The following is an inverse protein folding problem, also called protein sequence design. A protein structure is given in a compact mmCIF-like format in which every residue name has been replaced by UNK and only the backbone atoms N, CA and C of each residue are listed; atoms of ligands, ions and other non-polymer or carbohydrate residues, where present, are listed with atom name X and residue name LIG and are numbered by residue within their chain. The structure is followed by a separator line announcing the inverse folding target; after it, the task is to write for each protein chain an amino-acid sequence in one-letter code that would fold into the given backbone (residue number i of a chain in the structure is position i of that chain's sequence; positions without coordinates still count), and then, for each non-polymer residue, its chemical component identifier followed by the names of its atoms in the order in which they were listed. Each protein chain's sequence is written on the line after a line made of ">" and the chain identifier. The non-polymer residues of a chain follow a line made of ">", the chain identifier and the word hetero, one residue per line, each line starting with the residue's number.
data_IF_896235298455
#
_entry.id   IF_896235298455
#
_cell.length_a   1.000
_cell.length_b   1.000
_cell.length_c   1.000
_cell.angle_alpha   90.00
_cell.angle_beta   90.00
_cell.angle_gamma   90.00
#
_symmetry.space_group_name_H-M   'P 1'
#
loop_
_entity.id
_entity.type
_entity.pdbx_description
1 polymer ?
#
# COMPACT_ATOMS: atom_id res chain seq x y z
N UNK A 1 -16.51 -6.11 9.64
CA UNK A 1 -15.26 -5.58 9.62
C UNK A 1 -15.08 -4.08 11.04
N UNK A 2 -16.07 -3.32 10.96
CA UNK A 2 -16.31 -1.94 11.75
C UNK A 2 -16.25 -2.61 13.11
N UNK A 3 -16.66 -3.76 13.80
CA UNK A 3 -15.86 -3.63 15.35
C UNK A 3 -14.14 -4.19 15.38
N UNK A 4 -14.16 -4.55 14.44
CA UNK A 4 -12.50 -5.15 14.63
C UNK A 4 -11.53 -3.93 14.01
N UNK A 5 -11.77 -2.94 13.36
CA UNK A 5 -11.82 -1.91 13.07
C UNK A 5 -11.45 -0.59 14.33
N UNK A 6 -12.57 -1.06 15.02
CA UNK A 6 -12.91 0.05 16.41
C UNK A 6 -11.86 -1.12 17.26
N UNK A 7 -11.63 -2.25 17.38
CA UNK A 7 -10.55 -2.86 18.62
C UNK A 7 -9.67 -2.24 18.49
N UNK A 8 -9.11 -2.41 17.05
CA UNK A 8 -7.92 -2.15 16.93
C UNK A 8 -7.36 -0.78 17.36
N UNK A 9 -8.33 0.24 16.70
CA UNK A 9 -8.32 1.64 17.06
C UNK A 9 -8.41 2.21 18.79
N UNK A 10 -9.02 1.24 19.70
CA UNK A 10 -8.75 1.30 21.21
C UNK A 10 -7.23 0.57 21.55
N UNK A 11 -6.75 -0.29 20.86
CA UNK A 11 -5.64 -1.04 21.22
C UNK A 11 -4.77 0.06 21.25
N UNK A 12 -4.73 0.72 20.00
CA UNK A 12 -3.94 1.62 19.43
C UNK A 12 -3.86 2.68 20.38
N UNK A 13 -4.69 3.33 20.57
CA UNK A 13 -5.52 4.36 21.75
C UNK A 13 -4.64 4.01 23.28
N UNK A 14 -4.83 2.66 23.48
CA UNK A 14 -4.12 2.65 24.99
C UNK A 14 -2.95 2.15 24.87
N UNK A 15 -2.14 2.05 23.80
CA UNK A 15 -1.08 2.37 23.73
C UNK A 15 0.23 3.25 23.71
N UNK A 16 -0.65 4.57 23.32
CA UNK A 16 -0.30 5.82 23.76
C UNK A 16 -0.02 6.28 25.17
N UNK A 17 -0.47 4.95 25.85
CA UNK A 17 0.02 5.47 27.45
C UNK A 17 1.10 5.04 27.95
N UNK A 18 1.75 4.03 27.31
CA UNK A 18 3.22 3.74 27.13
C UNK A 18 3.95 3.16 26.19
N UNK A 19 4.60 3.59 25.57
CA UNK A 19 5.19 3.07 24.45
C UNK A 19 6.00 2.09 23.93
N UNK A 20 6.90 2.00 25.84
CA UNK A 20 7.89 1.24 25.95
C UNK A 20 7.27 -0.30 26.19
N UNK A 21 6.60 -0.37 27.35
CA UNK A 21 5.47 -1.44 27.15
C UNK A 21 4.86 -1.98 25.73
N UNK A 22 4.47 -0.80 25.04
CA UNK A 22 3.01 -1.54 23.69
C UNK A 22 4.55 -1.99 22.69
N UNK A 23 6.37 -1.07 22.31
CA UNK A 23 7.16 -1.87 21.98
C UNK A 23 7.58 -3.12 22.54
N UNK A 24 7.54 -3.53 23.99
CA UNK A 24 7.96 -4.96 24.37
C UNK A 24 6.75 -6.22 24.16
N UNK A 25 5.37 -6.00 23.54
CA UNK A 25 4.44 -6.43 23.11
C UNK A 25 4.58 -6.78 21.64
N UNK A 26 4.70 -5.53 20.54
CA UNK A 26 4.56 -5.33 19.49
C UNK A 26 5.79 -6.27 18.79
N UNK A 27 6.92 -6.29 19.75
CA UNK A 27 8.16 -6.84 19.36
C UNK A 27 7.73 -8.45 18.97
N UNK A 28 7.41 -9.43 20.38
CA UNK A 28 6.92 -10.52 20.62
C UNK A 28 5.85 -10.82 19.55
N UNK A 29 5.34 -10.39 19.29
CA UNK A 29 3.68 -10.81 18.01
C UNK A 29 4.09 -10.43 17.18
N UNK A 30 5.23 -9.49 16.60
CA UNK A 30 5.80 -9.79 15.40
C UNK A 30 6.77 -10.75 15.13
N UNK A 31 7.34 -11.05 15.91
CA UNK A 31 8.33 -11.96 15.96
C UNK A 31 7.28 -13.51 15.61
N UNK A 32 6.18 -13.27 16.25
CA UNK A 32 5.61 -14.72 16.46
C UNK A 32 4.94 -14.55 15.03
N UNK A 33 4.65 -13.78 14.76
CA UNK A 33 4.22 -13.96 12.71
C UNK A 33 5.36 -14.43 12.37
N UNK A 34 6.74 -14.19 12.21
CA UNK A 34 7.91 -14.54 11.59
C UNK A 34 8.18 -15.96 11.67
N UNK A 35 7.68 -16.12 12.85
CA UNK A 35 8.25 -17.64 13.13
C UNK A 35 6.88 -18.61 12.54
N UNK A 36 5.75 -17.88 12.46
CA UNK A 36 4.71 -18.82 11.74
C UNK A 36 5.06 -18.69 10.12
N UNK A 37 5.27 -17.53 9.72
CA UNK A 37 5.18 -17.38 8.21
C UNK A 37 6.65 -18.26 7.36
N UNK A 38 8.14 -18.05 8.63
CA UNK A 38 9.09 -19.28 8.40
C UNK A 38 8.30 -20.60 8.18
N UNK A 39 7.71 -21.34 9.19
CA UNK A 39 7.16 -22.27 9.66
C UNK A 39 6.35 -23.34 7.95
N UNK A 40 5.23 -21.79 7.54
CA UNK A 40 5.28 -21.99 6.07
C UNK A 40 5.70 -22.39 5.31
N UNK A 41 7.22 -21.74 5.15
CA UNK A 41 8.21 -21.71 4.11
C UNK A 41 8.84 -22.79 4.37
N UNK A 42 9.63 -23.19 5.50
CA UNK A 42 10.19 -24.34 5.65
C UNK A 42 9.05 -25.83 5.28
N UNK A 43 7.73 -25.61 5.73
CA UNK A 43 7.55 -27.29 6.07
C UNK A 43 6.52 -27.29 4.65
N UNK A 44 6.30 -26.26 3.69
CA UNK A 44 5.11 -26.25 2.98
C UNK A 44 4.07 -27.51 2.73
N UNK A 45 3.34 -27.19 4.13
CA UNK A 45 2.14 -28.06 4.03
C UNK A 45 0.86 -26.95 4.18
N UNK A 46 -0.26 -27.64 3.85
CA UNK A 46 -0.98 -26.51 3.54
C UNK A 46 -1.51 -26.08 4.47
N UNK A 47 -1.89 -27.14 5.73
CA UNK A 47 -1.77 -26.18 6.98
C UNK A 47 -1.48 -24.96 7.11
N UNK A 48 0.46 -25.09 7.40
CA UNK A 48 0.96 -24.48 7.57
C UNK A 48 0.63 -22.71 7.24
N UNK A 49 0.95 -22.55 5.33
CA UNK A 49 0.22 -22.05 4.56
C UNK A 49 -1.00 -21.66 5.20
N UNK A 50 -2.12 -22.54 5.45
CA UNK A 50 -3.41 -21.64 6.14
C UNK A 50 -3.30 -20.66 7.23
N UNK A 51 -1.80 -20.83 7.84
CA UNK A 51 -2.08 -20.21 9.09
C UNK A 51 -1.82 -18.75 9.05
N UNK A 52 -1.22 -18.83 7.90
CA UNK A 52 -0.55 -17.17 7.39
C UNK A 52 -1.50 -16.78 6.46
N UNK A 53 -2.64 -17.41 5.91
CA UNK A 53 -3.13 -16.92 4.74
C UNK A 53 -4.91 -16.99 5.52
N UNK A 54 -5.08 -16.54 6.66
CA UNK A 54 -5.86 -16.31 7.75
C UNK A 54 -6.49 -14.62 7.84
N UNK A 55 -7.60 -14.63 8.31
CA UNK A 55 -8.03 -13.01 8.70
C UNK A 55 -7.22 -12.73 10.29
N UNK A 56 -7.20 -13.52 11.18
CA UNK A 56 -6.29 -13.00 12.20
C UNK A 56 -5.12 -12.81 12.10
N UNK A 57 -4.23 -13.76 11.66
CA UNK A 57 -3.09 -13.26 10.97
C UNK A 57 -2.73 -11.55 9.87
N UNK A 58 -3.79 -11.42 8.98
CA UNK A 58 -3.86 -10.63 8.54
C UNK A 58 -3.79 -9.36 9.40
N UNK A 59 -5.18 -9.06 9.96
CA UNK A 59 -5.60 -8.17 10.99
C UNK A 59 -4.88 -7.85 12.30
N UNK A 60 -3.86 -8.98 12.26
CA UNK A 60 -2.76 -8.70 13.74
C UNK A 60 -1.47 -7.79 12.48
N UNK A 61 -1.17 -8.08 11.31
CA UNK A 61 -0.34 -7.91 10.49
C UNK A 61 -0.79 -6.26 10.46
N UNK A 62 -2.15 -6.20 10.28
CA UNK A 62 -2.36 -4.69 9.92
C UNK A 62 -2.00 -3.68 11.23
N UNK A 63 -2.52 -4.14 12.44
CA UNK A 63 -2.71 -3.56 13.68
C UNK A 63 -1.00 -3.23 13.89
N UNK A 64 -0.11 -4.16 13.75
CA UNK A 64 1.03 -3.91 13.70
C UNK A 64 1.87 -2.89 12.92
N UNK A 65 1.46 -2.88 11.83
CA UNK A 65 1.93 -2.06 10.55
C UNK A 65 1.37 -0.50 10.65
N UNK A 66 -0.11 -0.44 11.55
CA UNK A 66 -0.80 0.61 12.07
C UNK A 66 -0.04 1.61 13.26
N UNK A 67 0.11 0.38 14.29
CA UNK A 67 1.38 0.64 15.47
C UNK A 67 2.54 1.23 14.95
N UNK A 68 3.29 0.81 14.28
CA UNK A 68 4.75 1.16 14.13
C UNK A 68 4.65 2.42 12.71
N UNK A 69 3.21 2.33 12.01
CA UNK A 69 2.96 3.61 11.27
C UNK A 69 3.23 5.29 12.25
N UNK A 70 2.57 5.07 13.17
CA UNK A 70 1.65 5.92 13.90
C UNK A 70 2.62 6.15 15.08
N UNK A 71 3.53 5.39 15.59
CA UNK A 71 4.25 5.65 16.88
C UNK A 71 6.07 5.77 16.57
N UNK A 72 6.29 5.26 14.93
CA UNK A 72 8.38 5.38 14.56
C UNK A 72 8.75 6.78 15.06
N UNK A 73 7.87 7.42 14.79
CA UNK A 73 8.54 8.96 14.97
C UNK A 73 8.67 9.39 16.56
N UNK A 74 8.15 8.69 16.91
CA UNK A 74 7.98 9.30 18.43
C UNK A 74 9.11 8.41 19.46
N UNK A 75 9.55 6.84 18.91
CA UNK A 75 10.42 6.31 19.62
C UNK A 75 11.90 5.36 18.28
N UNK A 76 12.78 5.53 18.72
CA UNK A 76 13.97 4.84 17.83
C UNK A 76 13.30 3.31 17.72
N UNK A 77 13.31 2.72 18.96
CA UNK A 77 12.78 1.21 19.29
C UNK A 77 11.72 0.82 18.48
N UNK A 78 10.54 1.53 17.87
CA UNK A 78 9.46 1.31 17.58
C UNK A 78 9.73 0.91 16.10
N UNK A 79 10.55 2.41 15.40
CA UNK A 79 11.36 2.80 14.57
C UNK A 79 12.13 1.22 13.80
N UNK A 80 12.59 0.41 14.98
CA UNK A 80 13.67 -0.85 14.17
C UNK A 80 12.60 -1.85 14.24
N UNK A 81 11.14 -1.72 14.35
CA UNK A 81 10.48 -2.84 13.59
C UNK A 81 9.73 -3.07 12.30
N UNK A 82 10.13 -1.46 11.71
CA UNK A 82 9.77 -1.53 10.83
C UNK A 82 10.10 -2.34 9.50
N UNK A 83 11.90 -2.10 9.22
CA UNK A 83 11.84 -3.20 8.76
C UNK A 83 11.69 -5.04 8.61
N UNK A 84 11.35 -5.46 9.66
CA UNK A 84 11.16 -6.78 10.20
C UNK A 84 9.51 -6.93 9.88
N UNK A 85 8.58 -6.08 9.82
CA UNK A 85 7.30 -5.53 9.63
C UNK A 85 6.99 -5.47 7.30
N UNK A 86 7.92 -5.05 7.04
CA UNK A 86 8.21 -4.95 5.63
C UNK A 86 8.31 -6.10 5.14
N UNK A 87 9.53 -6.80 5.58
CA UNK A 87 10.08 -8.27 5.32
C UNK A 87 8.68 -9.39 5.49
N UNK A 88 8.45 -9.33 6.89
CA UNK A 88 7.54 -10.28 6.70
C UNK A 88 5.93 -10.17 5.89
N UNK A 89 5.73 -8.94 5.61
CA UNK A 89 4.34 -8.46 4.91
C UNK A 89 4.72 -8.86 3.02
N UNK A 90 6.27 -8.37 2.92
CA UNK A 90 6.68 -8.96 1.28
C UNK A 90 6.70 -10.43 1.16
N UNK A 91 7.38 -11.45 2.45
CA UNK A 91 7.20 -12.56 2.31
C UNK A 91 6.14 -13.37 2.44
N UNK A 92 4.80 -12.54 3.05
CA UNK A 92 3.37 -12.99 2.92
C UNK A 92 3.26 -13.35 1.11
N UNK A 93 2.85 -11.87 0.63
CA UNK A 93 3.12 -11.99 -0.69
C UNK A 93 3.73 -13.32 -1.76
N UNK A 94 4.53 -12.75 -1.34
CA UNK A 94 5.92 -13.76 -2.12
C UNK A 94 5.33 -15.42 -2.06
N UNK A 95 4.92 -15.85 -0.70
CA UNK A 95 4.25 -17.09 -0.36
C UNK A 95 2.99 -17.53 -1.11
N UNK A 96 2.17 -16.78 -2.01
CA UNK A 96 1.55 -17.07 -2.77
C UNK A 96 1.78 -16.35 -3.60
N UNK A 97 2.30 -16.84 -4.69
CA UNK A 97 2.28 -16.29 -5.93
C UNK A 97 1.40 -16.68 -7.14
N UNK A 98 0.02 -15.91 -7.22
CA UNK A 98 -0.94 -16.12 -7.95
C UNK A 98 -2.11 -15.25 -8.29
N UNK A 99 -2.72 -15.02 -9.05
CA UNK A 99 -3.77 -13.97 -9.53
C UNK A 99 -5.09 -14.31 -8.16
N UNK A 100 -5.51 -15.32 -8.29
CA UNK A 100 -6.42 -15.90 -6.71
C UNK A 100 -5.97 -14.88 -5.55
N UNK A 101 -4.79 -14.70 -5.87
CA UNK A 101 -4.02 -14.43 -4.25
C UNK A 101 -3.92 -12.53 -4.13
N UNK A 102 -4.68 -11.90 -5.16
CA UNK A 102 -4.51 -10.81 -5.44
C UNK A 102 -5.23 -9.99 -4.42
N UNK A 103 -6.60 -10.03 -3.40
CA UNK A 103 -7.30 -9.50 -2.76
C UNK A 103 -6.44 -9.30 -1.59
N UNK A 104 -5.27 -10.72 -1.27
CA UNK A 104 -4.65 -10.81 0.04
C UNK A 104 -3.49 -9.43 -0.33
N UNK A 105 -2.86 -9.49 -1.51
CA UNK A 105 -1.66 -9.03 -1.67
C UNK A 105 -2.05 -7.38 -1.80
N UNK A 106 -3.25 -6.94 -2.10
CA UNK A 106 -3.68 -5.22 -1.85
C UNK A 106 -3.66 -5.12 -0.79
N UNK A 107 -4.41 -5.80 0.34
CA UNK A 107 -3.95 -5.76 1.76
C UNK A 107 -2.83 -5.68 2.15
N UNK A 108 -1.84 -6.46 1.78
CA UNK A 108 -0.22 -6.05 1.98
C UNK A 108 0.57 -5.05 1.44
N UNK A 109 -0.35 -4.53 0.09
CA UNK A 109 0.20 -3.07 -0.10
C UNK A 109 -0.38 -2.00 0.33
N UNK A 110 -1.34 -1.97 0.68
CA UNK A 110 -1.94 -0.96 1.57
C UNK A 110 -1.08 -0.98 2.85
N UNK A 111 -1.04 -2.25 3.85
CA UNK A 111 -0.16 -1.96 5.19
C UNK A 111 1.44 -1.44 4.17
N UNK A 112 2.18 -1.72 3.34
CA UNK A 112 3.04 -1.34 2.96
C UNK A 112 3.21 0.32 3.42
N UNK A 113 1.89 0.47 2.10
CA UNK A 113 1.85 1.90 1.82
C UNK A 113 1.65 3.04 3.53
N UNK A 114 0.82 2.31 4.11
CA UNK A 114 0.74 3.56 5.51
C UNK A 114 2.16 3.40 5.84
N UNK A 115 2.65 2.10 6.18
CA UNK A 115 4.11 2.42 6.48
C UNK A 115 4.98 3.19 5.83
N UNK A 116 5.23 3.58 5.07
CA UNK A 116 5.77 4.25 3.82
C UNK A 116 5.26 5.72 4.02
N UNK A 117 4.51 5.77 4.68
CA UNK A 117 3.69 7.33 4.41
C UNK A 117 3.72 7.56 6.31
N UNK A 118 3.56 6.65 7.24
CA UNK A 118 3.98 7.24 9.17
C UNK A 118 5.13 7.31 9.10
N UNK A 119 6.41 6.30 8.40
CA UNK A 119 7.67 6.39 9.07
C UNK A 119 8.51 7.56 8.72
N UNK A 120 8.07 8.20 7.87
CA UNK A 120 9.04 9.39 7.70
C UNK A 120 10.06 10.30 8.47
N UNK A 121 10.77 9.62 8.53
CA UNK A 121 11.85 10.96 9.36
C UNK A 121 11.83 12.06 8.86
N UNK A 122 12.07 12.76 9.68
CA UNK A 122 12.47 14.34 9.41
C UNK A 122 14.12 14.42 9.54
N UNK A 123 15.45 14.53 9.09
CA UNK A 123 16.65 14.13 9.35
C UNK A 123 16.29 15.57 10.62
N UNK A 124 16.80 14.45 11.76
CA UNK A 124 17.29 15.29 13.00
C UNK A 124 17.93 16.37 12.85
N UNK A 125 18.06 17.45 13.32
CA UNK A 125 19.21 18.29 13.63
C UNK A 125 20.47 18.11 14.73
N UNK A 126 21.00 17.62 14.03
CA UNK A 126 22.68 16.97 14.37
C UNK A 126 22.51 16.61 15.99
N UNK A 127 22.26 15.52 16.03
CA UNK A 127 23.39 14.29 17.21
C UNK A 127 25.10 13.65 16.60
N UNK A 128 26.13 14.42 17.27
CA UNK A 128 27.48 13.79 16.96
C UNK A 128 27.52 12.51 17.05
N UNK A 129 28.26 12.14 16.31
CA UNK A 129 29.01 10.54 16.60
C UNK A 129 28.51 9.61 15.94
N UNK A 130 28.35 8.86 14.72
CA UNK A 130 29.34 7.80 13.91
C UNK A 130 29.51 7.85 13.22
N UNK A 131 30.23 8.58 11.92
CA UNK A 131 31.30 8.72 11.15
C UNK A 131 31.44 6.78 10.90
N UNK A 132 30.59 5.80 10.04
CA UNK A 132 32.11 5.00 9.16
C UNK A 132 30.66 4.33 8.29
N UNK A 133 30.94 4.36 6.92
CA UNK A 133 30.28 4.10 5.78
C UNK A 133 28.97 4.33 5.47
N UNK A 134 28.77 5.29 5.29
CA UNK A 134 27.54 5.81 4.36
C UNK A 134 27.89 6.57 3.11
N UNK A 135 28.28 5.40 2.16
CA UNK A 135 28.44 5.86 0.65
C UNK A 135 27.40 5.43 -0.38
N UNK A 136 26.74 6.42 -0.76
CA UNK A 136 25.32 6.23 -1.32
C UNK A 136 24.15 6.35 -0.59
N UNK A 137 24.01 7.78 -0.04
CA UNK A 137 22.73 7.56 0.62
C UNK A 137 22.01 8.33 0.07
N UNK A 138 21.65 8.51 -1.15
CA UNK A 138 20.97 9.55 -1.85
C UNK A 138 19.38 9.25 -1.96
N UNK A 139 18.81 8.77 -1.08
CA UNK A 139 17.68 8.50 -0.19
C UNK A 139 17.39 8.84 0.85
N UNK A 140 16.94 9.47 1.41
CA UNK A 140 16.74 10.09 2.68
C UNK A 140 15.70 9.41 2.91
N UNK A 141 15.19 7.89 3.23
CA UNK A 141 14.65 7.17 3.53
C UNK A 141 15.43 5.80 4.12
N UNK A 142 15.11 5.63 5.02
CA UNK A 142 16.09 4.99 5.70
C UNK A 142 16.26 3.32 5.88
N UNK A 143 14.87 3.53 5.03
CA UNK A 143 14.50 1.93 4.21
C UNK A 143 13.70 1.88 2.90
N UNK A 144 13.55 1.26 2.07
CA UNK A 144 12.78 1.12 0.98
C UNK A 144 11.66 0.57 0.92
N UNK A 145 10.80 1.02 0.98
CA UNK A 145 9.22 0.40 1.13
C UNK A 145 8.98 -0.16 -0.43
N UNK A 146 9.26 -1.38 -0.94
CA UNK A 146 8.60 -1.99 -1.97
C UNK A 146 7.39 -2.20 -2.41
N UNK A 147 6.24 -1.19 -2.38
CA UNK A 147 4.73 -1.43 -2.40
C UNK A 147 5.00 -0.85 -4.07
N UNK A 148 5.52 -0.53 -5.10
CA UNK A 148 5.43 -0.13 -6.55
C UNK A 148 5.66 -1.46 -7.09
N UNK A 149 6.60 -2.41 -7.16
CA UNK A 149 7.07 -3.25 -7.68
C UNK A 149 5.91 -4.51 -7.53
N UNK A 150 5.54 -4.66 -6.08
CA UNK A 150 4.23 -5.20 -5.84
C UNK A 150 2.94 -4.71 -6.22
N UNK A 151 2.63 -3.70 -7.04
CA UNK A 151 1.59 -3.25 -7.46
C UNK A 151 1.83 -3.40 -9.41
N UNK A 152 3.21 -3.24 -9.63
CA UNK A 152 3.05 -3.73 -11.36
C UNK A 152 3.20 -5.33 -11.60
N UNK A 153 3.90 -6.14 -10.60
CA UNK A 153 3.39 -7.21 -11.68
C UNK A 153 2.05 -7.43 -11.64
N UNK A 154 0.75 -6.47 -10.97
CA UNK A 154 0.02 -7.18 -11.23
C UNK A 154 -0.47 -7.06 -13.19
N UNK A 155 0.23 -5.37 -13.72
CA UNK A 155 0.20 -5.59 -14.79
C UNK A 155 0.63 -6.58 -15.87
N UNK A 156 1.21 -7.85 -14.88
CA UNK A 156 2.18 -8.90 -15.89
C UNK A 156 0.81 -10.31 -15.43
N UNK A 157 -0.13 -9.54 -15.11
CA UNK A 157 -0.92 -10.57 -14.94
C UNK A 157 -2.15 -10.35 -16.52
N UNK A 158 -2.06 -11.68 -17.27
CA UNK A 158 -2.86 -10.75 -18.90
C UNK A 158 -4.51 -11.02 -18.16
N UNK A 159 -5.06 -11.08 -16.68
CA UNK A 159 -6.32 -11.37 -16.48
C UNK A 159 -7.36 -9.69 -16.68
N UNK A 160 -6.48 -8.64 -16.49
CA UNK A 160 -7.20 -7.08 -16.68
C UNK A 160 -6.84 -6.77 -18.03
N UNK A 161 -6.03 -7.19 -18.71
CA UNK A 161 -6.13 -6.32 -20.52
C UNK A 161 -6.99 -7.54 -21.07
N UNK A 162 -7.89 -8.93 -20.67
CA UNK A 162 -9.19 -9.11 -21.86
C UNK A 162 -10.61 -8.98 -20.74
N UNK A 163 -11.72 -8.62 -21.46
CA UNK A 163 -12.73 -8.56 -21.46
C UNK A 163 -13.45 -9.70 -20.21
N UNK A 164 -13.57 -9.69 -19.20
CA UNK A 164 -14.70 -10.85 -18.91
C UNK A 164 -15.46 -11.32 -19.09
N UNK A 165 -15.72 -12.83 -18.84
CA UNK A 165 -16.40 -13.30 -19.08
C UNK A 165 -17.98 -13.67 -18.97
N UNK A 166 -18.28 -13.16 -17.83
CA UNK A 166 -19.51 -13.42 -17.01
C UNK A 166 -19.82 -11.88 -16.37
N UNK A 167 -20.78 -11.46 -17.20
CA UNK A 167 -21.28 -10.65 -16.74
C UNK A 167 -21.98 -10.59 -14.94
N UNK A 168 -21.41 -9.84 -14.04
CA UNK A 168 -22.01 -9.75 -12.70
C UNK A 168 -22.41 -8.37 -12.63
N UNK A 169 -23.75 -8.63 -11.71
CA UNK A 169 -24.61 -7.43 -11.33
C UNK A 169 -24.45 -6.49 -10.23
N UNK A 170 -23.89 -7.43 -9.19
CA UNK A 170 -23.39 -7.06 -8.05
C UNK A 170 -21.92 -6.54 -8.07
N UNK A 171 -21.93 -5.36 -7.43
CA UNK A 171 -20.18 -4.69 -6.96
C UNK A 171 -19.36 -5.74 -6.25
N UNK A 172 -18.47 -5.85 -6.24
CA UNK A 172 -17.78 -6.72 -5.41
C UNK A 172 -16.87 -5.57 -4.73
N UNK A 173 -16.64 -5.82 -2.99
CA UNK A 173 -16.11 -5.27 -2.32
C UNK A 173 -14.58 -6.36 -1.69
N UNK A 174 -13.34 -5.99 -1.92
CA UNK A 174 -12.46 -6.79 -2.02
C UNK A 174 -11.26 -6.67 -0.70
N UNK A 175 -12.08 -5.50 0.05
CA UNK A 175 -11.64 -5.40 1.41
C UNK A 175 -11.89 -6.56 2.31
N UNK A 176 -13.42 -6.93 1.76
CA UNK A 176 -13.60 -8.87 2.62
C UNK A 176 -13.39 -9.79 2.30
N UNK A 177 -12.36 -10.21 1.54
CA UNK A 177 -11.65 -11.34 0.75
C UNK A 177 -10.47 -11.31 0.57
N UNK A 178 -9.98 -12.13 1.28
CA UNK A 178 -7.96 -13.22 1.26
C UNK A 178 -8.01 -13.14 -0.58
N UNK A 179 -8.70 -13.98 -0.97
CA UNK A 179 -8.71 -15.34 -2.41
C UNK A 179 -9.79 -15.07 -3.12
N UNK A 180 -9.78 -15.15 -4.10
CA UNK A 180 -11.00 -15.47 -5.40
C UNK A 180 -11.22 -16.68 -5.12
N UNK A 181 -12.54 -17.31 -5.38
CA UNK A 181 -12.71 -18.50 -6.45
C UNK A 181 -12.17 -18.23 -7.98
N UNK A 182 -12.30 -19.45 -8.46
CA UNK A 182 -11.73 -20.05 -9.71
C UNK A 182 -13.05 -19.14 -10.83
N UNK A 183 -14.30 -18.99 -10.43
CA UNK A 183 -15.75 -18.26 -10.90
C UNK A 183 -15.47 -16.92 -10.83
N UNK A 184 -15.18 -16.13 -9.64
CA UNK A 184 -14.92 -15.09 -9.32
C UNK A 184 -14.16 -14.08 -10.06
N UNK A 185 -12.42 -14.88 -10.55
CA UNK A 185 -11.55 -14.41 -11.38
C UNK A 185 -12.41 -13.75 -13.09
N UNK A 186 -13.71 -14.67 -13.09
CA UNK A 186 -14.31 -14.57 -14.62
C UNK A 186 -15.06 -13.31 -14.78
N UNK A 187 -15.74 -12.68 -13.37
CA UNK A 187 -16.58 -11.86 -12.97
C UNK A 187 -16.01 -10.40 -13.16
N UNK A 188 -17.09 -9.65 -14.09
CA UNK A 188 -16.84 -7.82 -14.76
C UNK A 188 -17.00 -7.75 -13.10
N UNK A 189 -17.26 -7.85 -12.10
CA UNK A 189 -17.10 -6.64 -11.03
C UNK A 189 -15.82 -7.32 -10.50
N UNK A 190 -15.54 -8.39 -10.19
CA UNK A 190 -14.02 -8.58 -9.81
C UNK A 190 -13.00 -7.47 -10.25
N UNK A 191 -13.04 -7.60 -12.24
CA UNK A 191 -12.03 -6.99 -12.56
C UNK A 191 -12.00 -5.26 -12.31
N UNK A 192 -13.75 -4.78 -12.15
CA UNK A 192 -13.80 -3.67 -12.02
C UNK A 192 -12.83 -3.65 -10.51
N UNK A 193 -13.15 -3.99 -9.70
CA UNK A 193 -12.96 -4.26 -8.15
C UNK A 193 -10.98 -4.09 -8.09
N UNK A 194 -10.48 -5.02 -9.00
CA UNK A 194 -9.47 -5.52 -9.11
C UNK A 194 -8.54 -3.96 -9.71
N UNK A 195 -8.93 -3.59 -10.88
CA UNK A 195 -8.76 -2.01 -11.20
C UNK A 195 -8.76 -1.02 -10.17
N UNK A 196 -9.80 -0.79 -9.66
CA UNK A 196 -9.80 0.31 -8.61
C UNK A 196 -9.46 0.38 -7.73
N UNK A 197 -8.42 -0.88 -7.10
CA UNK A 197 -8.05 -1.14 -5.93
C UNK A 197 -6.31 -0.93 -6.46
N UNK A 198 -6.27 -1.52 -7.50
CA UNK A 198 -4.53 -1.16 -8.32
C UNK A 198 -4.34 0.31 -8.18
N UNK A 199 -5.33 0.92 -9.02
CA UNK A 199 -5.24 2.64 -8.93
C UNK A 199 -5.10 3.04 -7.49
N UNK A 200 -5.78 3.04 -6.62
CA UNK A 200 -5.82 3.50 -5.05
C UNK A 200 -4.46 3.03 -4.93
N UNK A 201 -3.88 2.12 -4.98
CA UNK A 201 -2.43 1.31 -4.78
C UNK A 201 -1.24 2.42 -4.88
N UNK A 202 -1.43 2.41 -6.51
CA UNK A 202 -0.69 3.12 -7.23
C UNK A 202 -0.59 4.76 -6.74
N UNK A 203 -1.49 5.40 -6.84
CA UNK A 203 -1.97 6.78 -6.61
C UNK A 203 -0.93 6.15 -4.75
N UNK A 204 -1.67 5.74 -4.09
CA UNK A 204 -0.91 6.29 -2.57
C UNK A 204 0.88 5.97 -2.36
N UNK A 205 1.15 5.28 -3.42
CA UNK A 205 2.73 4.86 -3.27
C UNK A 205 3.42 5.74 -4.40
N UNK A 206 2.46 6.38 -5.03
CA UNK A 206 3.48 7.55 -6.16
C UNK A 206 3.19 8.65 -4.89
N UNK A 207 2.17 9.03 -4.08
CA UNK A 207 2.45 9.89 -3.34
C UNK A 207 2.72 10.30 -2.06
N UNK A 208 3.50 8.84 -1.73
CA UNK A 208 4.67 8.34 -0.68
C UNK A 208 6.04 9.28 -1.15
N UNK A 209 6.48 9.04 -2.60
CA UNK A 209 7.53 9.50 -2.79
C UNK A 209 7.36 10.72 -3.32
N UNK A 210 8.09 11.65 -1.82
CA UNK A 210 8.38 13.37 -2.16
C UNK A 210 9.43 13.44 -2.39
N UNK A 211 10.22 13.07 -3.49
CA UNK A 211 12.21 13.12 -3.68
C UNK A 211 12.54 13.46 -4.74
N UNK A 212 13.44 14.15 -4.81
CA UNK A 212 14.20 14.75 -6.07
C UNK A 212 14.00 13.67 -6.94
N UNK A 213 14.48 11.87 -6.88
CA UNK A 213 14.55 10.95 -7.86
C UNK A 213 13.22 10.57 -8.22
N UNK A 214 12.22 11.19 -8.17
CA UNK A 214 10.99 10.81 -8.18
C UNK A 214 10.76 10.77 -9.93
N UNK A 215 11.21 11.31 -11.29
CA UNK A 215 11.13 10.98 -12.28
C UNK A 215 11.89 9.51 -12.71
N UNK A 216 12.74 9.25 -11.79
CA UNK A 216 13.12 7.89 -12.28
C UNK A 216 12.27 6.76 -11.06
N UNK A 217 12.05 6.87 -10.35
CA UNK A 217 11.08 5.90 -9.44
C UNK A 217 10.03 5.70 -10.08
N UNK A 218 9.40 6.81 -10.72
CA UNK A 218 8.01 6.53 -11.12
C UNK A 218 8.40 6.40 -12.98
N UNK A 219 9.56 6.16 -13.34
CA UNK A 219 9.65 5.46 -14.90
C UNK A 219 9.26 4.30 -15.38
N UNK A 220 9.19 2.79 -14.19
CA UNK A 220 8.41 1.70 -14.35
C UNK A 220 7.30 2.24 -14.80
N UNK A 221 6.29 2.89 -13.91
CA UNK A 221 5.27 3.15 -13.62
C UNK A 221 4.66 3.40 -14.68
N UNK A 222 4.71 4.70 -15.50
CA UNK A 222 4.67 5.28 -16.52
C UNK A 222 4.89 4.12 -17.28
N UNK A 223 5.93 3.43 -17.75
CA UNK A 223 5.97 2.52 -18.72
C UNK A 223 4.67 1.54 -18.89
N UNK A 224 4.65 0.86 -17.40
CA UNK A 224 3.50 0.16 -17.80
C UNK A 224 2.12 0.41 -17.75
N UNK A 225 1.46 1.47 -17.43
CA UNK A 225 0.57 2.39 -17.79
C UNK A 225 0.46 2.94 -19.08
N UNK A 226 1.43 3.01 -19.71
CA UNK A 226 1.70 3.40 -21.38
C UNK A 226 1.37 2.15 -21.88
N UNK A 227 1.71 0.62 -21.78
CA UNK A 227 1.39 -0.37 -22.27
C UNK A 227 0.13 -0.87 -22.04
N UNK A 228 -0.31 -0.68 -20.91
CA UNK A 228 -1.68 -1.20 -20.25
C UNK A 228 -2.69 -0.44 -21.44
N UNK A 229 -2.31 1.29 -21.64
CA UNK A 229 -3.20 1.83 -22.41
C UNK A 229 -3.41 1.37 -24.06
N UNK A 230 -2.12 0.37 -24.16
CA UNK A 230 -2.20 0.51 -25.74
C UNK A 230 -2.88 -1.26 -26.06
N UNK A 231 -2.47 -2.09 -24.91
CA UNK A 231 -2.53 -3.55 -24.87
C UNK A 231 -3.90 -3.96 -23.96
N UNK A 232 -4.66 -3.31 -23.63
CA UNK A 232 -6.20 -3.27 -23.05
C UNK A 232 -7.30 -2.95 -23.64
N UNK A 233 -8.49 -4.52 -24.12
CA UNK A 233 -9.02 -4.48 -24.89
C UNK A 233 -10.48 -3.79 -24.21
N UNK A 234 -10.25 -3.28 -22.91
CA UNK A 234 -11.51 -2.64 -22.06
C UNK A 234 -11.33 -1.36 -22.09
N UNK A 235 -12.06 -0.49 -22.89
CA UNK A 235 -11.91 0.70 -22.52
C UNK A 235 -12.25 1.80 -21.19
N UNK A 236 -13.39 1.11 -20.69
CA UNK A 236 -13.59 1.31 -18.44
C UNK A 236 -11.90 1.50 -17.91
N UNK A 237 -11.37 0.47 -18.02
CA UNK A 237 -10.32 1.11 -17.38
C UNK A 237 -9.34 1.68 -18.57
N UNK A 238 -9.08 1.72 -19.33
CA UNK A 238 -7.87 2.78 -20.18
C UNK A 238 -8.29 4.41 -19.87
N UNK A 239 -10.18 4.10 -19.65
CA UNK A 239 -10.59 5.69 -19.19
C UNK A 239 -10.59 6.25 -17.72
N UNK A 240 -10.00 5.13 -16.47
CA UNK A 240 -9.55 5.12 -15.40
C UNK A 240 -8.27 5.36 -15.71
N UNK A 241 -7.23 4.57 -16.30
CA UNK A 241 -5.99 5.06 -16.09
C UNK A 241 -5.32 6.43 -16.74
N UNK A 242 -5.95 6.83 -18.04
CA UNK A 242 -5.68 8.02 -18.03
C UNK A 242 -4.97 9.07 -17.17
N UNK A 243 -6.19 9.39 -16.96
CA UNK A 243 -6.02 10.78 -15.65
C UNK A 243 -4.80 10.89 -14.69
N UNK A 244 -4.88 9.56 -14.15
CA UNK A 244 -3.54 8.77 -13.31
C UNK A 244 -2.03 8.99 -14.25
N UNK A 245 -2.18 8.66 -15.58
CA UNK A 245 -1.00 9.08 -16.68
C UNK A 245 -0.29 10.50 -16.69
N UNK A 246 -1.91 11.42 -16.92
CA UNK A 246 -1.67 12.18 -17.21
C UNK A 246 -0.89 13.38 -15.88
N UNK A 247 -1.34 12.98 -14.79
CA UNK A 247 -0.87 13.58 -13.89
C UNK A 247 0.61 13.33 -13.35
N UNK A 248 0.86 12.00 -13.91
CA UNK A 248 2.10 11.51 -13.37
C UNK A 248 2.88 12.42 -14.23
N UNK A 249 2.83 12.46 -15.45
CA UNK A 249 3.44 13.49 -16.25
C UNK A 249 3.92 14.55 -15.75
N UNK A 250 3.01 15.35 -15.42
CA UNK A 250 2.76 16.59 -14.97
C UNK A 250 3.23 16.94 -13.58
N UNK A 251 3.59 15.65 -13.03
CA UNK A 251 4.42 15.72 -11.84
C UNK A 251 6.16 15.48 -12.09
N UNK A 252 6.44 14.60 -13.06
CA UNK A 252 7.28 14.65 -13.26
C UNK A 252 7.79 15.76 -13.85
N UNK A 253 7.28 16.57 -14.71
CA UNK A 253 7.93 17.85 -15.02
C UNK A 253 8.32 19.23 -14.38
N UNK A 254 6.97 19.21 -12.85
CA UNK A 254 7.30 19.96 -12.17
C UNK A 254 8.33 19.61 -11.59
N UNK A 255 8.88 18.58 -11.04
CA UNK A 255 10.32 17.88 -10.39
C UNK A 255 11.19 18.35 -11.11
N UNK A 256 11.38 18.08 -12.51
CA UNK A 256 12.37 18.37 -13.29
C UNK A 256 12.49 19.57 -13.54
N UNK A 257 11.58 20.74 -13.44
CA UNK A 257 11.62 22.46 -12.92
C UNK A 257 12.50 22.75 -12.12
N UNK A 258 12.26 22.09 -10.63
CA UNK A 258 12.89 21.81 -9.61
C UNK A 258 13.94 21.73 -9.02
N UNK A 259 14.44 20.39 -9.66
CA UNK A 259 15.66 19.99 -10.28
C UNK A 259 16.67 20.92 -10.81
N UNK A 260 15.92 21.54 -11.59
CA UNK A 260 17.17 22.97 -12.68
C UNK A 260 18.03 23.65 -11.19
N UNK A 261 17.59 23.89 -10.47
CA UNK A 261 18.14 24.85 -9.06
C UNK A 261 19.31 23.94 -8.29
N UNK A 262 19.46 22.97 -8.60
CA UNK A 262 20.49 22.00 -8.04
C UNK A 262 21.67 21.94 -8.93
N UNK A 263 22.72 22.79 -8.78
CA UNK A 263 23.80 22.77 -9.72
C UNK A 263 24.71 21.57 -9.41
N UNK A 264 25.08 21.37 -8.20
CA UNK A 264 25.95 20.20 -7.59
C UNK A 264 25.20 19.19 -6.84
N UNK A 265 25.13 18.04 -7.47
CA UNK A 265 24.89 16.72 -6.48
C UNK A 265 25.29 16.39 -5.35
N UNK A 266 26.65 17.28 -4.90
CA UNK A 266 27.31 17.02 -4.08
C UNK A 266 26.62 17.48 -2.62
N UNK A 267 25.69 18.67 -2.60
CA UNK A 267 25.64 19.47 -1.53
C UNK A 267 23.95 18.98 -1.10
N UNK A 268 23.99 17.94 -0.13
CA UNK A 268 22.81 16.91 0.27
C UNK A 268 22.23 18.20 1.30
N UNK A 269 22.48 19.13 1.88
CA UNK A 269 21.70 20.08 2.31
C UNK A 269 20.92 20.63 1.46
N UNK A 270 20.84 21.19 0.27
CA UNK A 270 20.38 21.85 -0.81
C UNK A 270 19.15 20.84 -0.85
N UNK A 271 20.05 19.94 -1.51
CA UNK A 271 18.52 18.28 -1.31
C UNK A 271 17.61 18.36 -0.55
N UNK A 272 18.29 18.45 0.84
CA UNK A 272 16.72 18.32 1.39
C UNK A 272 16.20 19.50 1.97
N UNK A 273 16.87 20.47 2.06
CA UNK A 273 15.76 21.70 1.51
C UNK A 273 15.15 21.53 0.52
N UNK A 274 15.14 21.46 -0.30
CA UNK A 274 14.55 21.10 -1.72
C UNK A 274 13.18 19.69 -1.60
N UNK A 275 13.25 19.07 -0.81
CA UNK A 275 12.90 17.61 -0.71
C UNK A 275 11.57 18.19 0.19
N UNK A 276 12.41 18.73 1.64
CA UNK A 276 11.07 19.48 2.14
C UNK A 276 10.42 20.44 1.49
N UNK A 277 10.78 20.80 0.52
CA UNK A 277 10.19 22.51 0.54
C UNK A 277 8.82 21.50 -1.08
N UNK A 278 9.49 20.50 -1.46
CA UNK A 278 8.52 19.88 -2.41
C UNK A 278 7.17 19.20 -1.56
N UNK A 279 7.50 18.50 -0.43
CA UNK A 279 6.73 17.69 0.34
C UNK A 279 5.54 18.30 0.84
N UNK A 280 6.39 19.76 1.62
CA UNK A 280 4.98 20.62 2.25
C UNK A 280 4.45 21.57 1.06
N UNK A 281 4.27 21.52 -0.26
CA UNK A 281 3.46 22.49 -1.81
C UNK A 281 2.67 21.34 -1.70
N UNK A 282 1.51 21.54 -1.02
CA UNK A 282 0.47 21.43 -0.99
C UNK A 282 -0.65 21.70 -2.63
N UNK A 283 0.03 22.04 -3.19
CA UNK A 283 0.07 22.63 -4.79
C UNK A 283 -0.08 22.13 -5.58
N UNK A 284 1.76 21.01 -5.37
CA UNK A 284 1.90 19.71 -6.33
C UNK A 284 0.70 19.08 -7.23
N UNK A 285 0.87 18.63 -8.47
CA UNK A 285 -0.16 18.61 -9.08
C UNK A 285 -0.56 17.41 -9.05
N UNK A 286 0.32 16.36 -8.06
CA UNK A 286 0.32 14.94 -7.84
C UNK A 286 -0.89 15.28 -6.14
N UNK A 287 -0.35 15.98 -5.62
CA UNK A 287 -0.96 15.79 -4.11
C UNK A 287 -2.36 16.05 -4.61
N UNK A 288 -2.51 17.17 -4.69
CA UNK A 288 -3.90 17.55 -5.24
C UNK A 288 -4.97 16.41 -5.97
N UNK A 289 -4.44 16.09 -7.35
CA UNK A 289 -5.07 14.50 -7.56
C UNK A 289 -4.92 13.65 -6.49
N UNK A 290 -4.46 13.54 -5.66
CA UNK A 290 -4.33 12.75 -4.85
C UNK A 290 -5.25 12.87 -3.85
N UNK A 291 -5.51 14.13 -3.24
CA UNK A 291 -6.65 14.29 -2.45
C UNK A 291 -7.98 14.25 -2.70
N UNK A 292 -7.79 14.79 -4.35
CA UNK A 292 -9.58 14.43 -4.98
C UNK A 292 -9.90 12.93 -5.19
N UNK A 293 -8.71 12.06 -5.70
CA UNK A 293 -8.75 10.72 -5.87
C UNK A 293 -9.31 9.92 -4.60
N UNK A 294 -8.73 10.40 -3.72
CA UNK A 294 -8.76 9.88 -2.12
C UNK A 294 -10.45 9.83 -1.76
N UNK A 295 -10.58 11.00 -1.81
CA UNK A 295 -12.11 11.23 -1.79
C UNK A 295 -13.53 10.83 -2.25
N UNK A 296 -12.68 10.92 -3.62
CA UNK A 296 -14.01 10.13 -4.65
C UNK A 296 -13.95 8.57 -4.17
N UNK A 297 -12.95 7.95 -3.72
CA UNK A 297 -12.82 6.44 -3.34
C UNK A 297 -13.44 6.49 -1.81
N UNK A 298 -12.71 7.35 -0.89
CA UNK A 298 -13.65 7.23 0.30
C UNK A 298 -15.32 6.89 0.58
N UNK A 299 -15.89 7.84 -0.62
CA UNK A 299 -17.61 8.08 -1.42
C UNK A 299 -17.70 6.43 -1.93
N UNK A 300 -16.96 6.04 -2.92
CA UNK A 300 -17.10 4.82 -3.70
C UNK A 300 -17.18 3.51 -2.19
N UNK A 301 -16.28 3.69 -1.88
CA UNK A 301 -16.18 2.74 -0.61
C UNK A 301 -17.00 2.89 0.26
N UNK A 302 -17.31 4.03 0.58
CA UNK A 302 -18.84 4.38 1.17
C UNK A 302 -20.23 3.55 0.87
N UNK A 303 -20.39 3.98 -0.66
CA UNK A 303 -22.11 3.67 -0.80
C UNK A 303 -21.89 1.74 -1.17
N UNK A 304 -20.33 1.32 -1.43
CA UNK A 304 -20.39 -0.33 -1.49
C UNK A 304 -21.04 -0.70 0.04
N UNK A 305 -20.21 -0.09 1.08
CA UNK A 305 -20.60 -0.59 2.12
C UNK A 305 -21.65 -0.41 2.79
N UNK A 306 -22.84 0.34 2.24
CA UNK A 306 -24.05 0.33 2.13
C UNK A 306 -25.15 -0.70 1.59
N UNK A 307 -24.61 -0.69 0.16
CA UNK A 307 -25.33 -1.59 -0.59
C UNK A 307 -25.05 -2.79 0.09
N UNK A 308 -23.86 -3.23 0.74
CA UNK A 308 -24.02 -5.00 0.97
C UNK A 308 -24.23 -4.59 2.55
N UNK A 309 -24.28 -3.40 3.51
CA UNK A 309 -25.69 -3.23 4.49
C UNK A 309 -26.84 -3.94 4.17
N UNK A 310 -27.52 -3.52 2.86
CA UNK A 310 -29.08 -3.65 2.66
C UNK A 310 -29.03 -5.08 2.15
N UNK A 311 -28.06 -5.37 1.48
CA UNK A 311 -28.74 -6.80 0.87
C UNK A 311 -27.94 -7.95 1.66
N UNK A 312 -27.77 -7.82 3.00
CA UNK A 312 -27.57 -8.73 4.29
C UNK A 312 -28.81 -8.40 5.21
N UNK A 313 -29.39 -7.26 5.17
CA UNK A 313 -30.58 -7.23 6.05
C UNK A 313 -32.07 -7.71 4.99
N UNK A 314 -32.06 -7.93 3.39
CA UNK A 314 -32.70 -8.67 2.81
C UNK A 314 -32.60 -9.78 3.14
N UNK A 315 -31.07 -10.59 3.13
CA UNK A 315 -30.88 -11.61 3.00
C UNK A 315 -31.42 -12.30 4.79
N UNK A 316 -31.37 -11.34 5.99
CA UNK A 316 -31.82 -11.80 7.26
C UNK A 316 -33.65 -12.18 6.86
N UNK A 317 -34.13 -11.15 6.58
CA UNK A 317 -35.56 -11.44 6.35
C UNK A 317 -36.22 -12.09 5.44
N UNK A 318 -35.45 -12.81 4.35
CA UNK A 318 -35.83 -14.02 3.93
C UNK A 318 -35.31 -15.28 4.33
N UNK A 319 -34.81 -15.55 5.58
CA UNK A 319 -34.77 -16.74 6.10
C UNK A 319 -36.06 -16.79 7.62
N UNK A 320 -36.42 -15.81 7.88
CA UNK A 320 -37.24 -15.96 8.83
C UNK A 320 -38.72 -16.44 8.44
N UNK A 321 -39.20 -16.87 7.43
CA UNK A 321 -40.37 -17.67 6.86
C UNK A 321 -40.19 -18.76 6.70
#
# INVERSE_FOLDING_TARGET
>A
MGHINFMRQCVLEVFTLDIKTAYTYSFVYIRQLAITLKKAYTTQRKIDIQSVINWQFINSLQLWSEFVSRFSSESDLVHSLVYPLVQIIVAVVRLNPGDRWLPLRFHCVTMLNQLSSGCRREPEKKSKSLKAHASISCLHRDYFVPSLPLLLDVFNLNIIYKRSATLSRNPMDLRLLLHFSQSQLRETAALDAIIAWLLDGLVKALNNFSSIAFPELSAPVVTELRNFIKSSRVHAFTRQVKPLLAKLLEQIDYVYKKRRVIRNMNEESTILALEKSMANDLNAPFVEFYNEFSKRRVEQLSELSKIYAQTVSQSTCSVAF
#
